data_IF_487390996398
#
_entry.id   IF_487390996398
#
_cell.length_a   1.000
_cell.length_b   1.000
_cell.length_c   1.000
_cell.angle_alpha   90.00
_cell.angle_beta   90.00
_cell.angle_gamma   90.00
#
_symmetry.space_group_name_H-M   'P 1'
#
loop_
_entity.id
_entity.type
_entity.pdbx_description
1 polymer ?
#
# COMPACT_ATOMS: atom_id res chain seq x y z
N UNK A 1 -34.71 7.19 63.44
CA UNK A 1 -33.31 6.30 62.16
C UNK A 1 -33.74 5.94 60.87
N UNK A 2 -34.61 6.49 60.50
CA UNK A 2 -34.98 6.45 58.83
C UNK A 2 -34.57 7.45 57.60
N UNK A 3 -34.06 9.00 58.79
CA UNK A 3 -33.59 9.57 57.70
C UNK A 3 -32.19 9.69 57.09
N UNK A 4 -31.52 8.88 58.43
CA UNK A 4 -29.59 9.11 57.98
C UNK A 4 -29.43 7.76 57.19
N UNK A 5 -30.41 6.69 56.70
CA UNK A 5 -30.26 5.85 55.70
C UNK A 5 -30.59 6.71 54.43
N UNK A 6 -31.58 7.12 54.57
CA UNK A 6 -31.81 8.19 53.00
C UNK A 6 -30.98 8.85 52.37
N UNK A 7 -30.11 9.32 53.24
CA UNK A 7 -28.97 10.65 53.19
C UNK A 7 -28.24 9.78 52.89
N UNK A 8 -27.82 8.43 52.83
CA UNK A 8 -26.60 7.78 52.92
C UNK A 8 -26.40 7.28 51.08
N UNK A 9 -27.78 6.80 50.86
CA UNK A 9 -28.31 6.18 49.42
C UNK A 9 -28.15 7.77 48.77
N UNK A 10 -28.94 8.41 49.11
CA UNK A 10 -28.48 9.54 48.10
C UNK A 10 -27.02 9.70 47.74
N UNK A 11 -26.32 10.01 48.58
CA UNK A 11 -24.85 10.58 48.49
C UNK A 11 -24.42 9.28 47.68
N UNK A 12 -24.48 7.75 47.86
CA UNK A 12 -23.99 6.81 46.93
C UNK A 12 -24.37 7.08 45.26
N UNK A 13 -25.42 7.33 45.50
CA UNK A 13 -26.37 7.54 43.94
C UNK A 13 -25.47 8.32 43.45
N UNK A 14 -25.41 9.95 43.98
CA UNK A 14 -24.51 11.30 43.18
C UNK A 14 -23.14 10.34 42.82
N UNK A 15 -22.44 9.68 43.93
CA UNK A 15 -21.35 8.78 43.33
C UNK A 15 -21.46 7.96 42.05
N UNK A 16 -22.10 7.10 41.87
CA UNK A 16 -22.38 6.59 40.97
C UNK A 16 -22.84 7.18 39.73
N UNK A 17 -23.57 8.34 39.68
CA UNK A 17 -23.51 9.13 39.12
C UNK A 17 -22.49 9.68 37.74
N UNK A 18 -21.71 10.14 39.08
CA UNK A 18 -20.01 11.03 39.18
C UNK A 18 -19.52 9.99 38.64
N UNK A 19 -19.37 8.54 38.62
CA UNK A 19 -18.45 7.67 38.51
C UNK A 19 -18.95 7.28 36.51
N UNK A 20 -20.08 7.03 36.50
CA UNK A 20 -21.02 7.02 35.15
C UNK A 20 -20.44 7.63 34.37
N UNK A 21 -20.44 9.23 34.72
CA UNK A 21 -19.65 10.60 33.48
C UNK A 21 -18.49 10.26 33.70
N UNK A 22 -17.49 10.23 34.53
CA UNK A 22 -16.22 9.80 34.30
C UNK A 22 -15.77 8.84 33.92
N UNK A 23 -16.39 7.27 34.06
CA UNK A 23 -16.43 6.72 32.89
C UNK A 23 -16.81 6.86 31.42
N UNK A 24 -17.73 7.47 31.31
CA UNK A 24 -18.17 7.90 30.23
C UNK A 24 -17.05 8.74 29.52
N UNK A 25 -16.94 9.86 30.01
CA UNK A 25 -15.71 10.57 30.09
C UNK A 25 -14.68 10.01 29.45
N UNK A 26 -14.34 8.67 29.79
CA UNK A 26 -12.63 7.88 29.75
C UNK A 26 -13.15 7.17 28.32
N UNK A 27 -14.16 6.65 28.73
CA UNK A 27 -14.69 6.18 27.10
C UNK A 27 -14.90 6.95 25.60
N UNK A 28 -15.33 8.63 26.13
CA UNK A 28 -15.11 9.57 25.29
C UNK A 28 -13.87 10.28 24.95
N UNK A 29 -12.71 10.00 25.62
CA UNK A 29 -11.42 9.90 25.91
C UNK A 29 -10.71 9.09 25.01
N UNK A 30 -11.24 7.58 24.60
CA UNK A 30 -10.90 7.29 22.89
C UNK A 30 -11.68 8.41 22.33
N UNK A 31 -10.25 9.37 21.98
CA UNK A 31 -10.95 9.88 20.55
C UNK A 31 -10.96 8.98 19.43
N UNK A 32 -11.79 8.06 18.93
CA UNK A 32 -12.17 7.50 18.11
C UNK A 32 -12.11 8.31 16.99
N UNK A 33 -10.93 9.49 16.72
CA UNK A 33 -10.12 9.48 15.29
C UNK A 33 -9.61 7.80 15.04
N UNK A 34 -10.58 7.45 14.16
CA UNK A 34 -10.14 6.26 13.53
C UNK A 34 -9.16 7.00 12.53
N UNK A 35 -7.66 6.91 12.92
CA UNK A 35 -6.71 6.48 12.09
C UNK A 35 -6.68 5.04 12.07
N UNK A 36 -7.13 4.31 11.06
CA UNK A 36 -6.88 3.14 10.62
C UNK A 36 -5.88 3.07 10.85
N UNK A 37 -4.96 2.13 11.62
CA UNK A 37 -3.68 1.63 11.81
C UNK A 37 -3.30 1.28 10.24
N UNK A 38 -2.24 2.25 9.95
CA UNK A 38 -2.31 2.21 8.48
C UNK A 38 -0.98 0.84 8.44
N UNK A 39 -1.28 -0.27 7.54
CA UNK A 39 -0.73 -1.48 7.56
C UNK A 39 0.12 -1.19 5.77
N UNK A 40 1.06 -1.18 5.82
CA UNK A 40 2.21 -0.93 4.55
C UNK A 40 2.47 -2.98 3.92
N UNK A 41 2.38 -2.95 2.59
CA UNK A 41 3.26 -3.94 2.02
C UNK A 41 4.54 -3.57 1.70
N UNK A 42 4.80 -2.57 1.47
CA UNK A 42 5.74 -1.96 1.66
C UNK A 42 6.28 -0.51 1.91
N UNK A 43 7.38 -0.21 3.28
CA UNK A 43 7.57 1.11 3.31
C UNK A 43 9.15 1.07 3.08
N UNK A 44 9.58 1.79 2.36
CA UNK A 44 11.60 2.46 2.07
C UNK A 44 11.19 3.78 1.68
N UNK A 45 11.95 4.35 1.55
CA UNK A 45 12.88 5.64 1.01
C UNK A 45 12.91 5.09 -1.03
N UNK A 46 12.36 5.79 -1.47
CA UNK A 46 11.95 5.96 -2.69
C UNK A 46 13.74 5.65 -3.58
N UNK A 47 14.48 6.54 -3.00
CA UNK A 47 15.46 6.51 -3.55
C UNK A 47 16.52 5.12 -3.29
N UNK A 48 16.14 4.45 -1.87
CA UNK A 48 16.64 3.19 -2.07
C UNK A 48 16.65 2.05 -2.78
N UNK A 49 15.68 2.41 -4.00
CA UNK A 49 15.37 1.68 -4.58
C UNK A 49 15.78 1.86 -6.17
N UNK A 50 16.57 0.98 -6.39
CA UNK A 50 17.90 1.06 -7.78
C UNK A 50 17.56 0.37 -9.18
N UNK A 51 16.72 -0.80 -9.00
CA UNK A 51 16.13 -1.22 -9.79
C UNK A 51 14.18 -1.69 -9.39
N UNK A 52 13.56 -2.03 -10.76
CA UNK A 52 12.36 -2.61 -11.00
C UNK A 52 12.08 -3.08 -11.90
N UNK A 53 11.30 -4.31 -11.72
CA UNK A 53 10.96 -5.35 -13.12
C UNK A 53 9.14 -5.45 -13.13
N UNK A 54 7.97 -5.37 -14.18
CA UNK A 54 6.90 -5.80 -14.55
C UNK A 54 6.73 -6.84 -15.89
N UNK A 55 5.31 -7.63 -15.38
CA UNK A 55 5.28 -8.18 -16.78
C UNK A 55 4.16 -7.04 -17.24
N UNK A 56 4.41 -6.71 -18.78
CA UNK A 56 3.58 -6.25 -19.97
C UNK A 56 3.18 -7.30 -20.79
N UNK A 57 2.17 -7.91 -21.10
CA UNK A 57 1.81 -8.53 -22.42
C UNK A 57 2.68 -9.90 -21.67
N UNK A 58 3.72 -10.43 -23.08
CA UNK A 58 4.59 -11.51 -22.77
C UNK A 58 5.36 -10.87 -22.20
N UNK A 59 5.75 -9.80 -22.18
CA UNK A 59 7.30 -9.05 -22.27
C UNK A 59 7.62 -9.04 -20.87
N UNK A 60 8.87 -8.83 -20.05
CA UNK A 60 9.06 -8.44 -19.03
C UNK A 60 9.79 -7.10 -19.36
N UNK A 61 9.37 -6.21 -18.71
CA UNK A 61 10.19 -4.63 -18.75
C UNK A 61 11.00 -4.44 -17.44
N UNK A 62 12.38 -4.52 -17.19
CA UNK A 62 13.43 -4.23 -16.61
C UNK A 62 13.92 -2.93 -16.48
N UNK A 63 14.30 -2.26 -15.53
CA UNK A 63 14.89 -0.58 -15.41
C UNK A 63 16.00 -0.57 -14.30
N UNK A 64 16.85 -0.01 -14.31
CA UNK A 64 18.03 0.02 -13.54
C UNK A 64 18.40 1.67 -13.44
N UNK A 65 18.36 1.92 -12.45
CA UNK A 65 19.57 3.56 -12.11
C UNK A 65 20.91 2.67 -12.15
N UNK A 66 21.00 3.76 -13.19
CA UNK A 66 23.05 4.49 -13.48
C UNK A 66 23.04 5.58 -12.89
N UNK A 67 23.65 5.41 -11.68
CA UNK A 67 23.70 6.81 -10.84
C UNK A 67 21.88 7.01 -10.84
N UNK A 68 21.78 8.70 -10.98
CA UNK A 68 20.60 9.45 -10.79
C UNK A 68 19.55 8.95 -12.03
N UNK A 69 20.20 8.36 -13.35
CA UNK A 69 19.35 8.17 -14.33
C UNK A 69 18.75 6.76 -14.52
N UNK A 70 17.46 6.38 -14.38
CA UNK A 70 16.92 5.11 -14.98
C UNK A 70 17.14 4.97 -16.62
N UNK A 71 17.16 3.76 -16.73
CA UNK A 71 17.36 3.12 -17.59
C UNK A 71 16.99 2.33 -18.21
N UNK A 72 16.03 1.85 -19.38
CA UNK A 72 15.87 0.53 -19.99
C UNK A 72 16.46 -0.71 -19.69
N UNK A 73 16.58 -1.55 -19.21
CA UNK A 73 17.88 -2.79 -19.11
C UNK A 73 17.69 -3.49 -20.86
N UNK A 74 16.38 -3.81 -21.33
CA UNK A 74 16.65 -4.35 -22.57
C UNK A 74 17.26 -3.41 -23.78
N UNK A 75 16.99 -2.01 -23.53
CA UNK A 75 17.59 -1.66 -24.80
C UNK A 75 18.12 0.30 -23.86
N UNK A 76 19.34 0.24 -23.89
CA UNK A 76 20.27 1.49 -23.38
C UNK A 76 20.23 2.69 -24.27
N UNK A 77 19.65 2.52 -25.45
CA UNK A 77 19.46 3.58 -26.57
C UNK A 77 18.65 4.76 -26.09
N UNK A 78 17.49 4.04 -25.91
CA UNK A 78 16.18 4.33 -25.28
C UNK A 78 16.52 5.09 -24.11
N UNK A 79 15.82 6.58 -24.47
CA UNK A 79 15.96 7.60 -23.27
C UNK A 79 14.48 7.80 -22.54
N UNK A 80 14.80 7.42 -21.57
CA UNK A 80 13.36 6.71 -20.57
C UNK A 80 13.18 8.56 -19.85
N UNK A 81 11.71 8.44 -19.72
CA UNK A 81 11.08 9.48 -19.19
C UNK A 81 11.54 9.44 -17.72
N UNK A 82 12.25 10.31 -17.05
CA UNK A 82 12.60 9.92 -15.70
C UNK A 82 11.72 10.77 -14.64
N UNK A 83 10.97 11.48 -14.90
CA UNK A 83 9.86 11.81 -14.03
C UNK A 83 8.96 10.80 -13.87
N UNK A 84 8.28 9.73 -14.64
CA UNK A 84 7.62 8.86 -14.78
C UNK A 84 8.15 7.62 -14.04
N UNK A 85 9.40 7.62 -14.39
CA UNK A 85 10.17 6.26 -14.09
C UNK A 85 10.57 6.86 -12.29
N UNK A 86 10.51 7.33 -11.74
CA UNK A 86 10.65 8.14 -10.19
C UNK A 86 9.28 8.15 -9.91
N UNK A 87 8.48 8.43 -10.30
CA UNK A 87 7.06 8.30 -9.87
C UNK A 87 6.24 6.92 -9.60
N UNK A 88 7.14 5.75 -10.67
CA UNK A 88 7.06 4.53 -10.88
C UNK A 88 7.64 3.72 -8.99
N UNK A 89 8.80 3.87 -9.27
CA UNK A 89 9.90 3.80 -7.94
C UNK A 89 9.02 4.14 -6.74
N UNK A 90 8.69 5.60 -6.38
CA UNK A 90 8.08 6.32 -5.10
C UNK A 90 6.53 5.21 -5.30
N UNK A 91 6.00 4.54 -6.26
CA UNK A 91 4.93 3.84 -5.66
C UNK A 91 5.34 2.82 -5.30
N UNK A 92 6.43 2.41 -5.50
CA UNK A 92 6.82 1.27 -5.16
C UNK A 92 7.07 0.66 -3.77
N UNK A 93 7.82 2.65 -3.18
CA UNK A 93 8.44 2.41 -2.00
C UNK A 93 7.49 2.41 -0.75
N UNK A 94 6.13 3.05 -1.36
CA UNK A 94 4.88 2.83 -0.15
C UNK A 94 3.50 2.41 -0.65
N UNK A 95 3.75 1.05 -0.77
CA UNK A 95 2.59 0.43 -0.84
C UNK A 95 1.90 0.41 0.36
N UNK A 96 0.73 0.83 0.82
CA UNK A 96 -0.31 1.22 1.54
C UNK A 96 -1.37 0.03 1.51
N UNK A 97 -2.01 -1.27 2.34
CA UNK A 97 -2.44 -2.05 2.60
C UNK A 97 -4.20 -1.29 2.85
N UNK A 98 -5.07 -1.41 1.82
CA UNK A 98 -6.54 -1.54 1.84
C UNK A 98 -7.28 -2.21 2.92
N UNK A 99 -6.86 -3.39 2.89
CA UNK A 99 -7.42 -4.58 3.97
C UNK A 99 -6.01 -5.76 4.26
N UNK A 100 -5.94 -6.22 5.26
CA UNK A 100 -5.13 -7.10 5.44
C UNK A 100 -6.02 -8.63 5.44
N UNK A 101 -5.41 -9.69 5.13
CA UNK A 101 -6.22 -10.61 5.12
C UNK A 101 -5.35 -11.72 5.70
N UNK A 102 -5.66 -12.07 6.88
CA UNK A 102 -4.80 -12.83 7.85
C UNK A 102 -5.25 -14.34 7.95
N UNK A 103 -6.73 -14.84 7.49
CA UNK A 103 -7.02 -16.12 7.97
C UNK A 103 -7.62 -16.05 6.37
N UNK A 104 -6.61 -16.22 5.55
CA UNK A 104 -6.84 -17.11 4.34
C UNK A 104 -6.39 -18.84 3.89
N UNK A 105 -7.03 -19.08 3.37
CA UNK A 105 -7.17 -20.91 3.21
C UNK A 105 -6.10 -21.43 1.71
N UNK A 106 -6.51 -20.82 0.87
CA UNK A 106 -5.83 -20.80 -0.83
C UNK A 106 -5.33 -19.44 -1.22
N UNK A 107 -4.09 -19.75 -1.42
CA UNK A 107 -3.62 -18.49 -2.58
C UNK A 107 -4.75 -18.26 -4.01
N UNK A 108 -4.78 -19.70 -4.40
CA UNK A 108 -5.48 -19.83 -5.70
C UNK A 108 -6.80 -18.90 -5.75
N UNK A 109 -7.59 -18.90 -4.66
CA UNK A 109 -8.74 -18.04 -4.48
C UNK A 109 -8.81 -16.60 -4.94
N UNK A 110 -7.60 -16.20 -4.78
CA UNK A 110 -7.00 -14.50 -4.44
C UNK A 110 -6.14 -14.06 -6.33
N UNK A 111 -6.10 -15.33 -6.94
CA UNK A 111 -5.76 -15.57 -7.98
C UNK A 111 -3.70 -15.32 -7.72
N UNK A 112 -2.89 -15.47 -6.32
CA UNK A 112 -1.52 -15.19 -6.36
C UNK A 112 -0.87 -16.72 -6.43
N UNK A 113 -1.36 -17.91 -7.12
CA UNK A 113 -0.82 -19.27 -7.39
C UNK A 113 -0.68 -18.63 -8.56
N UNK A 114 -0.95 -17.67 -9.64
CA UNK A 114 -1.15 -17.67 -11.17
C UNK A 114 -1.54 -15.95 -11.07
N UNK A 115 -0.24 -15.36 -10.83
CA UNK A 115 -0.22 -13.84 -10.57
C UNK A 115 -0.43 -13.39 -11.83
N UNK A 116 -1.06 -12.13 -11.95
CA UNK A 116 -2.01 -11.42 -12.70
C UNK A 116 -0.70 -10.89 -13.51
N UNK A 117 0.03 -9.98 -12.24
CA UNK A 117 1.63 -9.51 -12.60
C UNK A 117 2.70 -9.85 -11.94
N UNK A 118 3.62 -9.79 -11.77
CA UNK A 118 5.04 -9.85 -10.95
C UNK A 118 5.80 -8.54 -10.93
N UNK A 119 5.89 -7.99 -9.70
CA UNK A 119 6.64 -6.52 -10.06
C UNK A 119 7.88 -6.97 -9.18
N UNK A 120 9.06 -6.86 -9.69
CA UNK A 120 10.32 -6.62 -8.65
C UNK A 120 10.56 -5.51 -8.01
N UNK A 121 11.25 -5.33 -7.05
CA UNK A 121 12.00 -4.17 -6.16
C UNK A 121 13.21 -4.36 -5.99
N UNK A 122 14.08 -4.03 -6.80
CA UNK A 122 15.30 -4.29 -6.23
C UNK A 122 16.08 -3.49 -5.55
N UNK A 123 17.02 -3.11 -4.66
CA UNK A 123 17.80 -2.47 -3.46
C UNK A 123 19.11 -2.89 -3.55
N UNK A 124 19.71 -1.96 -3.12
CA UNK A 124 21.16 -2.81 -2.61
C UNK A 124 21.20 -3.90 -1.69
N UNK A 125 20.31 -4.07 -1.02
CA UNK A 125 20.31 -5.02 0.17
C UNK A 125 19.74 -6.81 -0.75
N UNK A 126 18.96 -6.07 -1.78
CA UNK A 126 18.28 -7.16 -2.43
C UNK A 126 17.58 -7.13 -3.42
N UNK A 127 16.60 -8.12 -4.33
CA UNK A 127 15.19 -7.82 -4.83
C UNK A 127 14.40 -8.77 -4.14
N UNK A 128 12.86 -8.12 -3.69
CA UNK A 128 11.72 -8.68 -3.56
C UNK A 128 10.99 -8.57 -4.65
N UNK A 129 9.80 -9.88 -4.69
CA UNK A 129 8.91 -9.77 -5.43
C UNK A 129 7.69 -9.40 -4.88
N UNK A 130 6.88 -8.75 -5.80
CA UNK A 130 5.25 -8.15 -5.18
C UNK A 130 4.42 -8.85 -6.63
N UNK A 131 3.90 -10.09 -5.65
CA UNK A 131 2.99 -10.61 -6.74
C UNK A 131 1.74 -10.15 -6.47
N UNK A 132 0.73 -9.98 -7.70
CA UNK A 132 -0.19 -9.10 -7.91
C UNK A 132 -1.38 -10.30 -8.25
N UNK A 133 -2.46 -10.59 -8.00
CA UNK A 133 -3.46 -11.69 -8.09
C UNK A 133 -4.41 -10.89 -8.75
N UNK A 134 -5.57 -11.27 -8.44
CA UNK A 134 -7.13 -11.31 -9.12
C UNK A 134 -7.55 -9.35 -8.83
N UNK A 135 -8.34 -8.91 -9.22
CA UNK A 135 -8.93 -7.20 -9.00
C UNK A 135 -10.43 -8.12 -8.23
N UNK A 136 -10.37 -7.21 -7.04
CA UNK A 136 -11.45 -6.97 -6.64
C UNK A 136 -12.84 -5.70 -6.86
N UNK A 137 -13.08 -5.97 -8.34
CA UNK A 137 -13.81 -5.05 -8.16
C UNK A 137 -14.66 -4.32 -7.32
N UNK A 138 -15.39 -4.62 -6.27
CA UNK A 138 -16.63 -4.02 -5.65
C UNK A 138 -15.50 -3.44 -4.49
N UNK A 139 -13.96 -3.52 -4.23
CA UNK A 139 -13.45 -2.94 -3.52
C UNK A 139 -12.36 -1.98 -4.29
N UNK A 140 -12.58 -1.77 -5.33
CA UNK A 140 -11.41 -0.91 -6.27
C UNK A 140 -9.97 -1.40 -5.91
N UNK A 141 -9.45 -2.78 -5.96
CA UNK A 141 -8.53 -2.88 -5.68
C UNK A 141 -7.51 -4.78 -6.02
N UNK A 142 -6.82 -4.70 -5.77
CA UNK A 142 -6.17 -5.96 -6.25
C UNK A 142 -5.27 -6.55 -4.87
N UNK A 143 -5.86 -7.99 -5.01
CA UNK A 143 -5.03 -9.05 -3.61
C UNK A 143 -3.19 -9.16 -4.35
N UNK A 144 -2.45 -8.64 -3.17
CA UNK A 144 -1.34 -8.46 -3.20
C UNK A 144 -0.50 -9.50 -2.01
N UNK A 145 0.57 -9.72 -2.61
CA UNK A 145 1.53 -10.91 -0.98
C UNK A 145 3.41 -10.37 -1.80
N UNK A 146 4.16 -9.61 -0.84
CA UNK A 146 5.51 -10.76 -1.22
C UNK A 146 5.81 -11.80 -0.93
N UNK A 147 6.42 -11.85 -2.22
CA UNK A 147 6.76 -13.26 -2.31
C UNK A 147 7.76 -14.10 -0.92
N UNK A 148 7.31 -14.93 -0.44
CA UNK A 148 7.86 -16.00 0.74
C UNK A 148 7.53 -15.29 2.36
N UNK A 149 6.70 -14.49 1.90
CA UNK A 149 5.58 -13.98 3.18
C UNK A 149 4.19 -14.15 3.36
N UNK A 150 3.84 -14.29 4.19
CA UNK A 150 2.35 -15.71 4.55
C UNK A 150 1.32 -14.62 4.78
N UNK A 151 1.29 -13.23 4.31
CA UNK A 151 0.30 -12.43 4.73
C UNK A 151 -0.23 -11.57 2.89
N UNK A 152 -1.40 -11.71 2.98
CA UNK A 152 -2.56 -11.71 1.65
C UNK A 152 -2.73 -10.05 1.66
N UNK A 153 -2.69 -9.07 0.89
CA UNK A 153 -3.03 -8.05 1.41
C UNK A 153 -4.00 -7.55 -0.21
N UNK A 154 -4.63 -6.45 0.26
CA UNK A 154 -5.55 -5.79 -0.61
C UNK A 154 -5.06 -4.41 -1.24
N UNK A 155 -4.66 -4.03 -1.95
CA UNK A 155 -4.57 -2.99 -2.09
C UNK A 155 -5.10 -2.17 -3.58
N UNK A 156 -5.07 -0.89 -3.63
CA UNK A 156 -5.37 0.07 -4.73
C UNK A 156 -4.97 -0.27 -6.10
N UNK A 157 -6.24 0.03 -6.80
CA UNK A 157 -5.75 -0.42 -8.23
C UNK A 157 -4.90 0.59 -8.76
N UNK A 158 -4.37 1.69 -7.85
CA UNK A 158 -3.49 2.45 -8.45
C UNK A 158 -1.89 1.96 -8.86
N UNK A 159 -2.08 1.01 -8.23
CA UNK A 159 -0.23 0.02 -8.20
C UNK A 159 -0.35 -0.16 -9.75
N UNK A 160 -1.55 -1.69 -9.68
CA UNK A 160 -1.13 -2.40 -10.71
C UNK A 160 -1.20 -1.78 -11.85
N UNK A 161 -2.33 -0.22 -12.13
CA UNK A 161 -2.91 0.58 -12.97
C UNK A 161 -1.40 1.08 -13.55
N UNK A 162 -0.61 1.43 -12.83
CA UNK A 162 0.76 2.21 -13.20
C UNK A 162 2.04 1.07 -13.73
N UNK A 163 1.79 0.00 -13.57
CA UNK A 163 2.42 -1.54 -13.73
C UNK A 163 2.24 -2.09 -14.90
N UNK A 164 1.18 -1.32 -15.46
CA UNK A 164 0.36 -2.48 -16.75
C UNK A 164 1.36 -1.27 -17.75
N UNK A 165 1.94 -0.03 -17.90
CA UNK A 165 2.12 0.44 -18.72
C UNK A 165 3.06 0.00 -19.94
N UNK A 166 2.84 -0.12 -21.11
CA UNK A 166 4.30 -0.08 -22.27
C UNK A 166 5.13 0.75 -22.30
N UNK A 167 5.81 -0.08 -22.70
CA UNK A 167 7.43 0.70 -22.68
C UNK A 167 7.62 2.07 -23.83
N UNK A 168 6.76 1.92 -25.04
CA UNK A 168 6.23 3.39 -25.90
C UNK A 168 5.93 4.32 -24.85
N UNK A 169 5.22 4.32 -23.83
CA UNK A 169 4.49 4.99 -22.74
C UNK A 169 5.65 5.99 -22.10
N UNK A 170 6.67 5.50 -21.73
CA UNK A 170 7.56 5.28 -20.92
C UNK A 170 8.93 6.26 -21.53
N UNK A 171 9.29 6.09 -22.27
CA UNK A 171 10.40 6.68 -23.16
C UNK A 171 10.02 8.71 -23.26
N UNK A 172 11.58 8.98 -23.16
CA UNK A 172 11.37 10.58 -23.35
C UNK A 172 10.63 10.75 -24.12
N UNK A 173 9.35 11.49 -24.45
CA UNK A 173 9.21 11.81 -25.78
C UNK A 173 9.33 13.35 -26.11
N UNK A 174 9.88 13.90 -27.24
CA UNK A 174 10.41 15.45 -27.44
C UNK A 174 8.95 16.11 -27.20
N UNK A 175 9.43 16.92 -26.39
CA UNK A 175 8.47 17.76 -25.56
C UNK A 175 8.33 18.78 -27.12
N UNK A 176 7.26 18.76 -28.51
CA UNK A 176 7.27 20.07 -29.11
C UNK A 176 6.93 21.23 -29.09
N UNK A 177 7.89 21.32 -28.19
CA UNK A 177 7.82 23.16 -27.74
C UNK A 177 6.95 23.91 -29.29
N UNK A 178 5.80 24.11 -28.57
CA UNK A 178 5.17 24.84 -29.42
C UNK A 178 5.58 26.11 -29.44
N UNK A 179 6.11 26.54 -30.79
CA UNK A 179 6.56 27.37 -30.87
C UNK A 179 5.27 28.58 -31.23
N UNK A 180 4.58 29.52 -29.92
CA UNK A 180 4.54 31.11 -30.26
C UNK A 180 3.16 31.11 -30.80
#
# INVERSE_FOLDING_TARGET
>A
MKGKKLIIVLILLVICIGAYFVVRRLDLNKTDSGEEEKVYVNQMEADVITGFSYVCGEDTLAFSKDGDTWRYDGNHELSMNQTSMASMAAALAEIQAVQVLEDHEELSEYGLDTPSNTISITTKEGTRELIIGNENEAADGYYAMINGEDKVYLISSSLPSKFSAALDTLEETEAEDEKN
#
